data_IF_029079755646
#
_entry.id   IF_029079755646
#
_cell.length_a   1.000
_cell.length_b   1.000
_cell.length_c   1.000
_cell.angle_alpha   90.00
_cell.angle_beta   90.00
_cell.angle_gamma   90.00
#
_symmetry.space_group_name_H-M   'P 1'
#
loop_
_entity.id
_entity.type
_entity.pdbx_description
1 polymer ?
#
# COMPACT_ATOMS: atom_id res chain seq x y z
N UNK A 1 22.89 -2.66 6.04
CA UNK A 1 23.40 -3.02 4.53
C UNK A 1 24.68 -2.03 4.40
N UNK A 2 25.34 -2.79 4.21
CA UNK A 2 26.74 -2.07 4.23
C UNK A 2 26.61 -1.01 2.72
N UNK A 3 27.00 -2.21 1.71
CA UNK A 3 26.84 -2.08 0.28
C UNK A 3 25.90 -0.49 -0.11
N UNK A 4 24.43 -0.52 0.73
CA UNK A 4 23.86 0.91 0.74
C UNK A 4 24.20 1.81 1.78
N UNK A 5 25.23 1.50 2.47
CA UNK A 5 25.66 2.74 3.62
C UNK A 5 26.83 3.64 2.21
N UNK A 6 27.96 2.35 1.83
CA UNK A 6 28.75 2.63 0.76
C UNK A 6 28.22 4.06 -0.41
N UNK A 7 27.53 2.95 -0.88
CA UNK A 7 26.43 3.56 -1.98
C UNK A 7 26.33 5.20 -1.72
N UNK A 8 25.51 5.50 -0.72
CA UNK A 8 25.41 6.71 -0.49
C UNK A 8 26.17 7.47 -0.27
N UNK A 9 27.43 7.25 0.17
CA UNK A 9 28.68 7.75 0.58
C UNK A 9 29.14 8.03 -0.70
N UNK A 10 29.39 7.32 -1.27
CA UNK A 10 29.77 7.81 -2.81
C UNK A 10 28.93 8.41 -3.58
N UNK A 11 27.56 8.53 -3.92
CA UNK A 11 26.44 9.18 -4.37
C UNK A 11 26.93 10.39 -3.94
N UNK A 12 26.91 10.79 -2.52
CA UNK A 12 26.77 11.84 -1.64
C UNK A 12 28.19 12.67 -1.47
N UNK A 13 29.08 12.11 -2.03
CA UNK A 13 30.60 12.77 -1.48
C UNK A 13 30.84 12.45 -0.03
N UNK A 14 30.23 11.71 0.99
CA UNK A 14 29.97 11.95 2.27
C UNK A 14 31.21 10.69 2.89
N UNK A 15 32.29 11.09 3.86
CA UNK A 15 32.94 10.02 4.53
C UNK A 15 32.02 8.94 5.38
N UNK A 16 32.87 8.07 5.66
CA UNK A 16 31.45 6.69 6.35
C UNK A 16 31.07 7.59 7.84
N UNK A 17 32.31 8.14 8.32
CA UNK A 17 32.11 8.84 9.86
C UNK A 17 30.91 9.91 9.67
N UNK A 18 30.80 10.61 8.66
CA UNK A 18 29.73 11.37 8.26
C UNK A 18 27.91 10.76 8.44
N UNK A 19 28.09 9.44 7.95
CA UNK A 19 26.55 8.84 7.90
C UNK A 19 26.42 7.94 9.27
N UNK A 20 25.73 8.86 9.34
CA UNK A 20 24.74 7.73 11.28
C UNK A 20 24.10 6.92 10.93
N UNK A 21 24.55 5.67 11.26
CA UNK A 21 23.75 4.30 10.85
C UNK A 21 23.41 3.89 12.10
N UNK A 22 22.54 3.68 12.86
CA UNK A 22 22.04 2.74 13.97
C UNK A 22 21.56 1.51 13.46
N UNK A 23 22.01 0.47 14.57
CA UNK A 23 21.50 -0.94 14.24
C UNK A 23 20.26 -0.68 14.45
N UNK A 24 19.57 0.18 15.31
CA UNK A 24 17.88 0.36 15.15
C UNK A 24 17.37 1.31 13.97
N UNK A 25 17.13 0.96 12.86
CA UNK A 25 17.03 1.79 11.23
C UNK A 25 15.58 2.43 12.02
N UNK A 26 14.81 2.31 12.77
CA UNK A 26 13.62 2.79 13.07
C UNK A 26 13.94 3.63 14.16
N UNK A 27 14.47 4.79 14.52
CA UNK A 27 15.09 5.67 15.49
C UNK A 27 15.85 6.46 14.70
N UNK A 28 16.71 6.11 13.30
CA UNK A 28 17.80 7.12 12.65
C UNK A 28 17.17 8.33 12.61
N UNK A 29 16.51 8.23 11.95
CA UNK A 29 15.85 9.64 11.58
C UNK A 29 15.12 10.64 12.43
N UNK A 30 14.60 10.02 13.99
CA UNK A 30 14.43 10.61 15.09
C UNK A 30 15.79 11.03 15.44
N UNK A 31 16.46 10.11 15.45
CA UNK A 31 18.12 10.48 16.23
C UNK A 31 18.61 12.21 15.09
N UNK A 32 18.58 11.85 13.85
CA UNK A 32 18.65 12.71 13.16
C UNK A 32 18.10 14.40 13.46
N UNK A 33 17.12 14.69 13.33
CA UNK A 33 16.55 15.57 13.93
C UNK A 33 16.69 15.66 15.30
N UNK A 34 16.30 15.21 15.93
CA UNK A 34 17.25 15.59 17.13
C UNK A 34 18.61 16.27 17.12
N UNK A 35 19.67 15.83 16.32
CA UNK A 35 20.62 16.36 16.10
C UNK A 35 20.91 17.49 15.45
N UNK A 36 20.12 17.62 14.82
CA UNK A 36 19.85 18.80 14.20
C UNK A 36 19.29 20.18 14.72
N UNK A 37 17.90 19.73 15.80
CA UNK A 37 17.43 20.44 17.02
C UNK A 37 19.03 21.08 18.07
N UNK A 38 19.73 20.09 18.32
CA UNK A 38 20.70 20.55 18.77
C UNK A 38 21.62 21.66 18.06
N UNK A 39 21.91 21.81 17.56
CA UNK A 39 22.87 22.28 16.77
C UNK A 39 22.32 23.83 16.47
N UNK A 40 21.36 24.06 17.18
CA UNK A 40 20.30 25.21 17.37
C UNK A 40 20.13 25.69 15.54
N UNK A 41 19.64 25.02 14.89
CA UNK A 41 19.02 25.17 13.83
C UNK A 41 17.50 25.12 13.83
N UNK A 42 17.20 24.25 14.75
CA UNK A 42 15.76 24.49 15.19
C UNK A 42 15.39 24.95 16.87
N UNK A 43 14.06 25.59 16.99
CA UNK A 43 14.05 25.98 18.11
C UNK A 43 12.84 25.69 18.34
N UNK A 44 12.55 24.86 19.46
CA UNK A 44 11.49 24.04 19.85
C UNK A 44 10.93 24.85 21.10
N UNK A 45 9.36 25.25 20.93
CA UNK A 45 8.71 25.76 22.45
C UNK A 45 8.31 24.53 22.71
N UNK A 46 8.95 23.74 24.17
CA UNK A 46 7.96 22.94 25.13
C UNK A 46 6.53 23.31 25.69
N UNK A 47 6.60 25.01 25.72
CA UNK A 47 5.43 25.65 26.53
C UNK A 47 4.76 25.44 25.05
N UNK A 48 4.77 25.35 24.27
CA UNK A 48 3.76 25.77 23.10
C UNK A 48 4.15 24.61 21.91
N UNK A 49 3.98 23.67 22.34
CA UNK A 49 4.57 22.71 21.66
C UNK A 49 4.07 22.37 20.13
N UNK A 50 2.64 22.89 19.68
CA UNK A 50 1.67 23.07 18.34
C UNK A 50 1.21 24.52 18.42
N UNK A 51 1.77 25.61 17.99
CA UNK A 51 1.04 26.97 17.44
C UNK A 51 0.44 26.37 16.41
N UNK A 52 -1.09 25.59 16.38
CA UNK A 52 -1.51 25.57 15.87
C UNK A 52 -2.24 27.00 15.85
N UNK A 53 -1.49 27.78 14.49
CA UNK A 53 -2.55 29.13 14.26
C UNK A 53 -3.83 28.25 13.74
N UNK A 54 -4.67 28.52 14.83
CA UNK A 54 -6.33 28.13 14.13
C UNK A 54 -6.51 29.28 13.45
N UNK A 55 -6.11 29.23 12.42
CA UNK A 55 -7.17 30.03 10.86
C UNK A 55 -8.10 30.12 11.30
N UNK A 56 -8.44 31.94 11.96
CA UNK A 56 -9.53 32.47 11.70
C UNK A 56 -10.66 31.42 11.80
N UNK A 57 -11.86 31.15 13.06
CA UNK A 57 -12.99 30.55 13.05
C UNK A 57 -13.98 30.37 12.32
N UNK A 58 -13.58 31.22 11.43
CA UNK A 58 -15.01 30.91 9.72
C UNK A 58 -14.57 30.17 8.94
N UNK A 59 -13.31 29.45 8.45
CA UNK A 59 -13.14 28.02 8.28
C UNK A 59 -13.17 26.87 8.96
N UNK A 60 -14.16 26.75 9.48
CA UNK A 60 -15.16 25.64 10.13
C UNK A 60 -14.76 24.61 8.69
N UNK A 61 -13.90 23.75 8.70
CA UNK A 61 -13.72 23.05 7.94
C UNK A 61 -15.23 22.18 8.05
N UNK A 62 -15.84 22.28 7.01
CA UNK A 62 -17.36 21.21 6.65
C UNK A 62 -16.82 19.86 7.11
N UNK A 63 -17.39 19.48 8.11
CA UNK A 63 -17.19 18.04 9.09
C UNK A 63 -17.27 16.99 7.34
N UNK A 64 -16.73 16.65 6.67
CA UNK A 64 -16.54 15.61 5.52
C UNK A 64 -17.60 14.87 6.54
N UNK A 65 -18.90 14.70 5.37
CA UNK A 65 -19.96 13.47 6.12
C UNK A 65 -19.51 12.46 6.61
N UNK A 66 -19.78 12.18 7.75
CA UNK A 66 -19.54 10.78 7.98
C UNK A 66 -20.06 9.80 7.49
N UNK A 67 -19.52 9.01 6.66
CA UNK A 67 -19.07 7.95 5.94
C UNK A 67 -19.86 6.67 6.58
N UNK A 68 -21.09 5.82 5.89
CA UNK A 68 -22.20 5.09 7.16
C UNK A 68 -21.75 3.84 6.31
N UNK A 69 -20.75 3.44 6.45
CA UNK A 69 -20.55 2.08 5.93
C UNK A 69 -21.36 0.69 6.22
N UNK A 70 -22.53 0.89 7.07
CA UNK A 70 -23.60 0.25 7.32
C UNK A 70 -24.84 0.04 6.30
N UNK A 71 -24.78 1.26 5.33
CA UNK A 71 -25.84 1.98 4.81
C UNK A 71 -25.53 1.73 2.71
N UNK A 72 -24.16 1.35 2.90
CA UNK A 72 -23.85 1.00 1.51
C UNK A 72 -22.98 0.00 1.49
N UNK A 73 -23.57 -1.36 1.22
CA UNK A 73 -22.85 -2.58 1.02
C UNK A 73 -21.58 -2.33 0.40
N UNK A 74 -20.45 -1.88 -0.25
CA UNK A 74 -19.65 -1.51 -0.47
C UNK A 74 -19.03 -2.76 -1.70
N UNK A 75 -19.79 -3.78 -1.08
CA UNK A 75 -19.61 -5.15 -2.00
C UNK A 75 -20.84 -5.77 -2.29
N UNK A 76 -21.33 -5.26 -3.23
CA UNK A 76 -22.84 -5.98 -3.33
C UNK A 76 -21.98 -7.19 -4.63
N UNK A 77 -21.79 -8.34 -3.89
CA UNK A 77 -21.40 -9.70 -4.22
C UNK A 77 -22.50 -10.37 -5.09
N UNK A 78 -22.02 -11.37 -6.30
CA UNK A 78 -23.67 -11.58 -6.90
C UNK A 78 -22.65 -13.14 -7.19
N UNK A 79 -23.22 -14.47 -7.21
CA UNK A 79 -22.79 -15.37 -7.48
C UNK A 79 -22.10 -15.52 -8.90
N UNK A 80 -21.12 -16.60 -9.20
CA UNK A 80 -20.59 -17.01 -10.56
C UNK A 80 -21.67 -17.35 -11.56
N UNK A 81 -21.83 -16.71 -12.54
CA UNK A 81 -22.85 -17.44 -13.87
C UNK A 81 -21.91 -18.45 -14.32
N UNK A 82 -22.34 -19.27 -14.98
CA UNK A 82 -21.66 -20.77 -15.77
C UNK A 82 -21.48 -19.48 -16.64
N UNK A 83 -20.04 -19.93 -17.35
CA UNK A 83 -19.64 -19.58 -18.91
C UNK A 83 -18.85 -18.43 -18.77
N UNK A 84 -19.61 -17.51 -17.73
CA UNK A 84 -19.24 -16.36 -17.85
C UNK A 84 -17.60 -15.55 -17.55
N UNK A 85 -17.25 -14.70 -18.80
CA UNK A 85 -15.59 -13.89 -18.77
C UNK A 85 -15.75 -13.37 -17.14
N UNK A 86 -14.36 -13.38 -17.15
CA UNK A 86 -13.56 -13.21 -15.34
C UNK A 86 -12.22 -12.24 -15.48
N UNK A 87 -12.40 -11.39 -14.75
CA UNK A 87 -11.37 -10.69 -14.79
C UNK A 87 -10.93 -10.72 -13.01
N UNK A 88 -9.38 -11.02 -12.85
CA UNK A 88 -8.78 -10.84 -11.67
C UNK A 88 -8.36 -9.04 -10.97
N UNK A 89 -8.47 -7.97 -10.46
CA UNK A 89 -8.08 -7.61 -9.96
C UNK A 89 -7.04 -7.58 -8.47
N UNK A 90 -5.87 -7.07 -8.57
CA UNK A 90 -5.15 -7.75 -7.51
C UNK A 90 -4.47 -5.83 -7.16
N UNK A 91 -4.30 -6.11 -5.89
CA UNK A 91 -3.85 -4.71 -5.16
C UNK A 91 -2.75 -5.43 -4.18
N UNK A 92 -1.70 -4.77 -4.26
CA UNK A 92 -0.35 -5.62 -3.82
C UNK A 92 0.03 -4.56 -2.59
N UNK A 93 -0.50 -3.96 -1.09
CA UNK A 93 0.23 -3.16 -0.70
C UNK A 93 1.35 -3.40 0.11
N UNK A 94 1.98 -3.01 0.77
CA UNK A 94 3.16 -3.90 2.14
C UNK A 94 2.62 -4.59 3.49
N UNK A 95 1.59 -4.15 3.89
CA UNK A 95 0.93 -4.62 4.62
C UNK A 95 -0.49 -5.91 4.50
N UNK A 96 -1.39 -5.55 3.19
CA UNK A 96 -1.95 -6.28 2.86
C UNK A 96 -2.22 -6.56 1.00
N UNK A 97 -2.60 -7.63 0.58
CA UNK A 97 -2.65 -8.05 -0.88
C UNK A 97 -4.26 -7.99 -0.67
N UNK A 98 -4.78 -7.63 -1.67
CA UNK A 98 -6.67 -7.96 -2.12
C UNK A 98 -6.50 -8.33 -3.36
N UNK A 99 -7.78 -9.38 -3.46
CA UNK A 99 -7.67 -9.91 -4.93
C UNK A 99 -9.27 -9.82 -5.01
N UNK A 100 -9.79 -9.23 -5.73
CA UNK A 100 -10.86 -8.99 -6.53
C UNK A 100 -11.31 -10.00 -7.21
N UNK A 101 -12.44 -10.59 -7.63
CA UNK A 101 -12.80 -11.40 -8.76
C UNK A 101 -14.08 -10.39 -9.56
N UNK A 102 -13.96 -10.48 -10.88
CA UNK A 102 -15.29 -9.37 -11.16
C UNK A 102 -15.99 -10.23 -12.44
N UNK A 103 -17.45 -9.97 -12.59
CA UNK A 103 -17.48 -10.81 -13.92
C UNK A 103 -17.54 -9.50 -15.02
N UNK A 104 -17.86 -10.13 -16.15
CA UNK A 104 -17.88 -8.95 -17.15
C UNK A 104 -18.79 -7.77 -17.52
N UNK A 105 -20.19 -7.81 -16.38
CA UNK A 105 -20.50 -6.63 -16.24
C UNK A 105 -19.97 -5.57 -14.89
N UNK A 106 -18.55 -5.64 -14.64
CA UNK A 106 -18.43 -5.22 -13.11
C UNK A 106 -18.51 -5.34 -11.92
N UNK A 107 -19.07 -6.48 -11.96
CA UNK A 107 -20.15 -6.86 -10.66
C UNK A 107 -19.28 -7.53 -9.99
N UNK A 108 -19.01 -7.43 -8.65
CA UNK A 108 -17.79 -8.42 -7.60
C UNK A 108 -18.35 -9.62 -7.51
N UNK A 109 -17.67 -10.39 -7.90
CA UNK A 109 -18.33 -11.93 -7.74
C UNK A 109 -17.69 -12.37 -6.53
N UNK A 110 -16.45 -12.47 -5.88
CA UNK A 110 -15.31 -12.38 -5.20
C UNK A 110 -14.43 -11.92 -4.68
N UNK A 111 -14.22 -11.48 -3.15
CA UNK A 111 -13.13 -10.29 -2.66
C UNK A 111 -12.59 -11.21 -1.77
N UNK A 112 -11.23 -10.83 -1.43
CA UNK A 112 -10.21 -11.80 -0.64
C UNK A 112 -8.87 -10.85 -0.10
N UNK A 113 -8.99 -10.73 1.44
CA UNK A 113 -8.16 -9.72 2.32
C UNK A 113 -7.06 -10.32 2.54
N UNK A 114 -5.93 -10.32 2.12
CA UNK A 114 -4.47 -11.53 2.80
C UNK A 114 -3.38 -10.28 3.53
N UNK A 115 -2.74 -10.90 4.51
CA UNK A 115 -1.88 -10.24 5.00
C UNK A 115 -0.29 -10.36 4.27
N UNK A 116 -0.37 -9.47 3.50
CA UNK A 116 1.25 -9.30 2.97
C UNK A 116 2.31 -10.04 3.60
N UNK A 117 2.67 -9.49 5.07
CA UNK A 117 3.81 -10.22 5.66
C UNK A 117 4.86 -10.27 5.18
N UNK A 118 5.37 -9.09 4.12
CA UNK A 118 6.92 -8.99 3.45
C UNK A 118 7.21 -9.96 2.50
N UNK A 119 6.30 -11.10 1.91
CA UNK A 119 6.02 -12.28 1.10
C UNK A 119 4.60 -11.69 0.36
N UNK A 120 4.54 -10.87 -1.00
CA UNK A 120 3.83 -10.78 -1.65
C UNK A 120 2.87 -11.41 -2.37
N UNK A 121 4.61 -12.02 -3.18
CA UNK A 121 4.26 -13.07 -4.52
C UNK A 121 2.89 -14.13 -3.77
N UNK A 122 3.80 -15.05 -2.35
CA UNK A 122 3.23 -15.99 -1.60
C UNK A 122 1.64 -15.42 -1.12
N UNK A 123 1.08 -14.40 -0.80
CA UNK A 123 0.29 -13.75 -0.50
C UNK A 123 -0.71 -14.60 -1.96
N UNK A 124 -0.09 -13.21 -3.08
CA UNK A 124 -0.98 -13.62 -4.33
C UNK A 124 -1.38 -15.16 -4.31
N UNK A 125 -0.28 -16.31 -4.52
CA UNK A 125 -0.74 -17.25 -4.72
C UNK A 125 -1.31 -17.88 -3.28
N UNK A 126 -1.34 -17.43 -2.43
CA UNK A 126 -2.25 -17.75 -1.16
C UNK A 126 -4.09 -17.50 -1.87
N UNK A 127 -3.91 -16.24 -2.27
CA UNK A 127 -5.55 -15.94 -2.84
C UNK A 127 -6.12 -16.57 -4.21
N UNK A 128 -5.07 -16.80 -5.03
CA UNK A 128 -5.37 -17.45 -6.07
C UNK A 128 -5.58 -19.21 -6.21
N UNK A 129 -4.49 -19.68 -5.37
CA UNK A 129 -5.30 -21.29 -4.53
C UNK A 129 -6.60 -20.85 -3.87
N UNK A 130 -6.90 -20.00 -3.01
CA UNK A 130 -8.29 -19.58 -2.34
C UNK A 130 -9.41 -20.12 -3.58
N UNK A 131 -9.24 -18.64 -4.31
CA UNK A 131 -10.53 -18.56 -5.57
C UNK A 131 -10.97 -19.97 -6.05
N UNK A 132 -9.19 -20.89 -6.76
CA UNK A 132 -9.74 -21.93 -7.55
C UNK A 132 -10.18 -23.06 -6.35
N UNK A 133 -9.69 -22.89 -5.12
CA UNK A 133 -10.16 -24.44 -4.43
C UNK A 133 -11.81 -23.67 -4.08
N UNK A 134 -12.32 -22.81 -4.34
CA UNK A 134 -13.75 -22.13 -4.33
C UNK A 134 -14.25 -22.72 -5.36
N UNK A 135 -13.85 -22.20 -6.67
CA UNK A 135 -14.55 -22.33 -8.00
C UNK A 135 -13.99 -23.63 -8.78
N UNK A 136 -13.33 -24.03 -8.81
CA UNK A 136 -12.31 -24.97 -9.32
C UNK A 136 -12.42 -24.77 -10.80
N UNK A 137 -12.42 -25.79 -11.62
CA UNK A 137 -12.05 -25.57 -13.40
C UNK A 137 -12.54 -24.20 -13.80
N UNK A 138 -13.72 -24.34 -12.91
CA UNK A 138 -14.67 -23.27 -13.77
C UNK A 138 -13.96 -21.91 -14.12
N UNK A 139 -12.86 -21.56 -12.73
CA UNK A 139 -12.55 -20.34 -13.14
C UNK A 139 -11.31 -20.34 -14.27
N UNK A 140 -11.58 -19.37 -14.55
CA UNK A 140 -10.52 -19.03 -15.87
C UNK A 140 -10.75 -17.75 -16.30
N UNK A 141 -9.60 -16.75 -15.95
CA UNK A 141 -10.22 -15.38 -16.44
C UNK A 141 -9.86 -15.03 -17.76
N UNK A 142 -9.80 -13.71 -17.85
CA UNK A 142 -9.55 -12.98 -19.34
C UNK A 142 -8.57 -12.40 -19.08
N UNK A 143 -7.98 -11.58 -17.81
CA UNK A 143 -7.30 -10.92 -17.95
C UNK A 143 -6.82 -10.32 -16.36
N UNK A 144 -6.11 -9.86 -16.25
CA UNK A 144 -5.63 -9.65 -14.06
C UNK A 144 -4.73 -8.26 -14.82
N UNK A 145 -5.60 -7.53 -13.62
CA UNK A 145 -5.11 -6.01 -13.31
C UNK A 145 -4.41 -6.08 -12.06
N UNK A 146 -3.29 -5.49 -12.14
CA UNK A 146 -2.73 -5.07 -11.08
C UNK A 146 -2.15 -3.61 -10.15
N UNK A 147 -2.47 -3.16 -9.36
CA UNK A 147 -2.03 -1.86 -8.50
C UNK A 147 -1.28 -2.26 -7.12
N UNK A 148 -0.75 -1.25 -6.80
CA UNK A 148 -0.02 -1.00 -5.33
C UNK A 148 1.57 -1.13 -5.35
N UNK A 149 1.96 -1.27 -4.45
CA UNK A 149 3.16 -0.66 -4.31
C UNK A 149 4.11 -1.79 -5.06
N UNK A 150 3.58 -2.99 -4.70
CA UNK A 150 4.04 -4.27 -5.14
C UNK A 150 3.79 -4.63 -7.18
N UNK A 151 2.98 -3.63 -7.56
CA UNK A 151 2.37 -3.71 -8.55
C UNK A 151 3.52 -4.84 -9.82
N UNK A 152 4.62 -3.92 -10.00
CA UNK A 152 5.64 -4.55 -10.75
C UNK A 152 5.82 -5.98 -11.03
N UNK A 153 6.46 -6.02 -9.37
CA UNK A 153 7.01 -7.50 -9.35
C UNK A 153 5.89 -8.56 -9.60
N UNK A 154 4.96 -8.34 -9.07
CA UNK A 154 3.64 -8.91 -9.20
C UNK A 154 2.68 -9.63 -10.64
N UNK A 155 2.66 -8.20 -11.63
CA UNK A 155 2.38 -7.95 -12.84
C UNK A 155 3.38 -9.21 -13.69
N UNK A 156 4.66 -8.88 -13.66
CA UNK A 156 5.86 -9.86 -14.10
C UNK A 156 5.53 -11.47 -13.57
N UNK A 157 5.44 -11.67 -12.55
CA UNK A 157 5.09 -12.95 -12.31
C UNK A 157 3.40 -13.16 -12.56
N UNK A 158 2.40 -12.67 -12.78
CA UNK A 158 0.86 -13.19 -12.85
C UNK A 158 0.70 -13.08 -14.09
N UNK A 159 1.91 -12.60 -15.21
CA UNK A 159 1.60 -12.27 -16.35
C UNK A 159 0.17 -11.19 -16.91
N UNK A 160 0.29 -10.21 -15.79
CA UNK A 160 -0.46 -9.17 -15.86
C UNK A 160 -0.86 -8.55 -17.03
N UNK A 161 -2.16 -8.53 -17.48
CA UNK A 161 -2.25 -7.55 -19.08
C UNK A 161 -2.55 -5.88 -18.57
N UNK A 162 -2.32 -5.52 -17.30
CA UNK A 162 -2.65 -4.38 -17.40
C UNK A 162 -2.03 -3.86 -15.42
N UNK A 163 -1.45 -2.65 -15.32
CA UNK A 163 -0.98 -2.11 -14.12
C UNK A 163 -0.82 -0.78 -14.00
N UNK A 164 -1.76 -0.48 -13.34
CA UNK A 164 -1.74 0.55 -12.67
C UNK A 164 -1.47 1.44 -11.34
N UNK A 165 -1.03 2.80 -11.47
CA UNK A 165 -0.65 3.51 -10.46
C UNK A 165 -1.88 3.79 -9.49
N UNK A 166 -1.65 3.89 -7.83
CA UNK A 166 -2.48 3.96 -6.94
C UNK A 166 -2.85 5.61 -7.06
N UNK A 167 -1.86 6.31 -7.43
CA UNK A 167 -2.45 7.50 -7.61
C UNK A 167 -2.83 8.44 -9.16
N UNK A 168 -2.88 8.00 -9.91
CA UNK A 168 -3.86 8.34 -11.18
C UNK A 168 -4.83 8.44 -11.22
#
# INVERSE_FOLDING_TARGET
NEGVRLAICDIFGLKEEELLCGEEGAVVSAAGIAACACRGKLTFDWKHPIRREVADEEQKRKALPRYDYEKEALHRTRPLRGGEKLWLGIDVGSTSTNLVLTGEDGAVIDDLYLRTRGNPLGAVQQGMAQLKRKYGEALTWEGIGVTGSGRYYIAEKTGAGTVLDEIT
#
